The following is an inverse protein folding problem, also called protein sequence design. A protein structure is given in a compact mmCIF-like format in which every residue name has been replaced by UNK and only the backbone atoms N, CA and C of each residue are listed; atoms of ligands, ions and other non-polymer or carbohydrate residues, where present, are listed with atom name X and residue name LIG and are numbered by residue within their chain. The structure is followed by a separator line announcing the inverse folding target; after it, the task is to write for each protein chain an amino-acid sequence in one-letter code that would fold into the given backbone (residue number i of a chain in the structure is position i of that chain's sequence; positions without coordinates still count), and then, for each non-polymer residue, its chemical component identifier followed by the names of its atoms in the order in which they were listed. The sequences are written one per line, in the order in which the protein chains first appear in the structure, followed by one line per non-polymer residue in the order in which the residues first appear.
data_IF_535118995354
#
_entry.id   IF_535118995354
#
_cell.length_a   1.000
_cell.length_b   1.000
_cell.length_c   1.000
_cell.angle_alpha   90.00
_cell.angle_beta   90.00
_cell.angle_gamma   90.00
#
_symmetry.space_group_name_H-M   'P 1'
#
loop_
_entity.id
_entity.type
_entity.pdbx_description
1 polymer ?
#
# COMPACT_ATOMS: atom_id res chain seq x y z
N UNK A 1 84.43 -9.09 9.86
CA UNK A 1 83.79 -8.70 10.64
C UNK A 1 82.65 -8.50 10.08
N UNK A 2 80.98 -9.15 10.00
CA UNK A 2 80.19 -8.57 9.61
C UNK A 2 79.26 -8.20 10.08
N UNK A 3 78.12 -6.85 9.53
CA UNK A 3 76.98 -6.40 9.76
C UNK A 3 76.49 -6.65 8.13
N UNK A 4 75.29 -6.87 8.11
CA UNK A 4 73.56 -7.44 8.17
C UNK A 4 72.99 -6.49 8.01
N UNK A 5 72.75 -6.27 6.70
CA UNK A 5 71.03 -6.32 6.01
C UNK A 5 70.21 -5.75 7.01
N UNK A 6 69.32 -4.84 5.97
CA UNK A 6 68.32 -3.90 6.12
C UNK A 6 67.71 -4.41 5.39
N UNK A 7 66.22 -4.57 6.09
CA UNK A 7 65.61 -5.61 6.03
C UNK A 7 64.07 -4.46 4.44
N UNK A 8 63.31 -5.72 4.35
CA UNK A 8 62.47 -5.41 3.41
C UNK A 8 61.04 -4.60 4.42
N UNK A 9 60.31 -3.79 3.77
CA UNK A 9 59.19 -3.40 4.74
C UNK A 9 58.29 -2.72 3.81
N UNK A 10 57.31 -2.79 2.58
CA UNK A 10 56.13 -3.03 1.64
C UNK A 10 55.43 -3.34 2.15
N UNK A 11 54.32 -2.74 3.02
CA UNK A 11 53.09 -2.84 3.60
C UNK A 11 52.17 -2.95 2.21
N UNK A 12 51.96 -3.77 1.38
CA UNK A 12 50.88 -3.57 1.06
C UNK A 12 49.37 -3.75 1.31
N UNK A 13 48.63 -2.45 1.28
CA UNK A 13 47.57 -2.50 2.45
C UNK A 13 46.65 -2.59 0.88
N UNK A 14 46.36 -4.01 0.83
CA UNK A 14 44.85 -4.46 0.18
C UNK A 14 43.57 -4.01 1.00
N UNK A 15 43.26 -2.52 0.29
CA UNK A 15 41.81 -2.39 0.78
C UNK A 15 40.87 -3.18 0.32
N UNK A 16 40.36 -4.20 0.96
CA UNK A 16 38.99 -4.92 1.13
C UNK A 16 38.01 -4.02 0.52
N UNK A 17 37.77 -3.64 -0.66
CA UNK A 17 36.23 -3.22 -0.93
C UNK A 17 35.41 -3.93 -0.73
N UNK A 18 34.52 -3.46 0.07
CA UNK A 18 33.45 -4.54 0.62
C UNK A 18 32.61 -3.76 -0.83
N UNK A 19 32.47 -4.34 -1.82
CA UNK A 19 31.33 -4.50 -2.46
C UNK A 19 29.80 -4.97 -1.45
N UNK A 20 29.38 -3.29 -1.19
CA UNK A 20 28.03 -3.67 -0.56
C UNK A 20 27.07 -3.50 -2.29
N UNK A 21 27.06 -4.48 -2.58
CA UNK A 21 26.21 -4.86 -3.71
C UNK A 21 24.94 -3.89 -3.10
N UNK A 22 24.65 -2.94 -2.98
CA UNK A 22 22.92 -2.65 -2.33
C UNK A 22 22.95 -3.18 -4.08
N UNK A 23 22.11 -3.98 -4.34
CA UNK A 23 20.82 -4.47 -4.87
C UNK A 23 19.89 -3.17 -4.70
N UNK A 24 19.57 -1.94 -4.88
CA UNK A 24 18.58 -1.49 -5.20
C UNK A 24 17.66 -2.19 -5.80
N UNK A 25 16.73 -2.61 -4.54
CA UNK A 25 15.33 -3.21 -4.39
C UNK A 25 14.84 -2.08 -5.40
N UNK A 26 14.26 -2.09 -6.10
CA UNK A 26 13.26 -0.99 -6.89
C UNK A 26 11.88 -1.48 -6.59
N UNK A 27 11.20 -0.16 -5.61
CA UNK A 27 10.02 -0.11 -5.01
C UNK A 27 9.51 -1.01 -5.92
N UNK A 28 8.49 -2.40 -5.11
CA UNK A 28 8.02 -3.22 -5.46
C UNK A 28 6.87 -2.42 -5.78
N UNK A 29 6.28 -2.37 -6.43
CA UNK A 29 4.65 -1.98 -7.49
C UNK A 29 3.60 -2.28 -6.24
N UNK A 30 2.66 -1.33 -6.01
CA UNK A 30 1.91 -1.82 -4.93
C UNK A 30 0.85 -3.65 -5.33
N UNK A 31 0.81 -3.76 -6.49
CA UNK A 31 0.57 -5.29 -6.69
C UNK A 31 1.15 -5.90 -6.01
N UNK A 32 2.85 -6.13 -6.32
CA UNK A 32 3.88 -6.86 -5.80
C UNK A 32 3.57 -6.64 -4.36
N UNK A 33 3.38 -5.93 -3.69
CA UNK A 33 3.14 -5.53 -2.29
C UNK A 33 2.13 -5.95 -1.72
N UNK A 34 1.02 -5.85 -2.38
CA UNK A 34 -0.18 -6.95 -1.83
C UNK A 34 -0.02 -8.16 -2.00
N UNK A 35 0.16 -8.94 -3.10
CA UNK A 35 0.83 -10.33 -3.82
C UNK A 35 2.24 -10.96 -2.09
N UNK A 36 2.59 -10.21 -2.30
CA UNK A 36 4.05 -10.07 -0.72
C UNK A 36 3.44 -11.02 0.34
N UNK A 37 2.13 -9.81 0.89
CA UNK A 37 1.74 -9.49 1.73
C UNK A 37 0.81 -11.03 2.00
N UNK A 38 0.00 -11.14 1.13
CA UNK A 38 -0.90 -12.75 0.99
C UNK A 38 -0.08 -13.88 0.77
N UNK A 39 1.40 -13.91 0.70
CA UNK A 39 2.10 -15.19 0.61
C UNK A 39 2.28 -15.14 2.37
N UNK A 40 2.43 -13.69 2.60
CA UNK A 40 3.59 -13.64 4.07
C UNK A 40 2.21 -14.54 4.99
N UNK A 41 0.63 -14.13 4.62
CA UNK A 41 -0.17 -14.44 5.57
C UNK A 41 -0.39 -15.68 5.04
N UNK A 42 -0.16 -16.50 4.50
CA UNK A 42 -0.94 -17.69 4.49
C UNK A 42 -2.37 -17.85 3.70
N UNK A 43 -2.34 -17.15 2.80
CA UNK A 43 -3.83 -16.74 2.45
C UNK A 43 -4.72 -17.85 1.97
N UNK A 44 -5.85 -18.52 1.98
CA UNK A 44 -6.69 -19.58 1.28
C UNK A 44 -6.16 -19.53 -0.54
N UNK A 45 -5.91 -20.78 -0.89
CA UNK A 45 -5.52 -21.18 -2.13
C UNK A 45 -6.38 -20.37 -3.24
N UNK A 46 -7.49 -19.94 -2.91
CA UNK A 46 -8.53 -19.55 -3.69
C UNK A 46 -8.36 -18.11 -3.86
N UNK A 47 -8.33 -17.15 -2.96
CA UNK A 47 -7.30 -15.64 -3.20
C UNK A 47 -6.00 -16.03 -4.12
N UNK A 48 -4.83 -16.67 -3.13
CA UNK A 48 -3.62 -16.59 -4.15
C UNK A 48 -4.07 -17.10 -5.62
N UNK A 49 -4.29 -18.05 -6.37
CA UNK A 49 -4.85 -18.42 -7.56
C UNK A 49 -5.30 -17.16 -8.36
N UNK A 50 -6.58 -16.27 -7.83
CA UNK A 50 -6.41 -15.02 -8.60
C UNK A 50 -5.21 -13.89 -8.51
N UNK A 51 -4.40 -13.70 -7.36
CA UNK A 51 -3.39 -13.18 -7.01
C UNK A 51 -2.27 -13.51 -8.41
N UNK A 52 -2.09 -14.54 -8.60
CA UNK A 52 -1.00 -15.06 -9.09
C UNK A 52 -0.59 -14.72 -10.32
N UNK A 53 -1.48 -14.08 -11.48
CA UNK A 53 -1.39 -13.27 -12.53
C UNK A 53 -1.15 -11.95 -12.47
N UNK A 54 -1.12 -11.65 -11.45
CA UNK A 54 -1.19 -10.21 -10.94
C UNK A 54 -1.81 -9.04 -11.70
N UNK A 55 -3.14 -9.43 -11.99
CA UNK A 55 -4.13 -9.18 -12.68
C UNK A 55 -5.39 -8.93 -11.86
N UNK A 56 -6.31 -8.28 -11.30
CA UNK A 56 -7.64 -9.11 -10.59
C UNK A 56 -8.49 -8.04 -11.66
N UNK A 57 -9.11 -9.40 -12.50
CA UNK A 57 -10.53 -8.49 -13.20
C UNK A 57 -11.67 -8.14 -12.07
N UNK A 58 -12.93 -7.74 -12.36
CA UNK A 58 -13.86 -6.85 -11.49
C UNK A 58 -14.67 -8.44 -11.51
N UNK A 59 -15.05 -9.42 -12.10
CA UNK A 59 -15.60 -10.36 -11.75
C UNK A 59 -14.77 -11.57 -10.59
N UNK A 60 -13.48 -11.35 -10.58
CA UNK A 60 -12.74 -12.40 -9.98
C UNK A 60 -13.11 -11.50 -8.41
N UNK A 61 -12.76 -10.23 -8.48
CA UNK A 61 -13.40 -9.32 -7.30
C UNK A 61 -14.51 -9.66 -6.69
N UNK A 62 -15.60 -9.54 -7.27
CA UNK A 62 -16.71 -9.62 -6.97
C UNK A 62 -17.20 -11.24 -6.40
N UNK A 63 -16.38 -12.07 -7.30
CA UNK A 63 -16.40 -13.26 -6.87
C UNK A 63 -15.97 -13.59 -5.41
N UNK A 64 -14.54 -12.93 -5.16
CA UNK A 64 -13.90 -13.24 -3.76
C UNK A 64 -14.89 -12.68 -2.43
N UNK A 65 -15.05 -10.92 -2.56
CA UNK A 65 -16.33 -10.85 -1.82
C UNK A 65 -17.67 -11.73 -1.89
N UNK A 66 -18.02 -12.26 -2.78
CA UNK A 66 -19.46 -12.74 -2.52
C UNK A 66 -19.40 -14.09 -1.88
N UNK A 67 -18.07 -14.86 -1.99
CA UNK A 67 -17.54 -15.60 -0.76
C UNK A 67 -17.67 -15.09 0.61
N UNK A 68 -16.86 -14.24 0.52
CA UNK A 68 -17.35 -13.83 2.20
C UNK A 68 -18.41 -13.20 2.04
N UNK A 69 -19.48 -12.39 1.87
CA UNK A 69 -20.49 -12.56 2.01
C UNK A 69 -21.65 -14.00 2.70
N UNK A 70 -21.08 -14.53 1.52
CA UNK A 70 -21.75 -15.53 2.40
C UNK A 70 -21.09 -16.53 3.39
N UNK A 71 -20.12 -16.54 3.41
CA UNK A 71 -19.48 -16.92 5.04
C UNK A 71 -19.95 -15.95 6.10
N UNK A 72 -20.49 -14.86 5.87
CA UNK A 72 -20.52 -13.88 6.59
C UNK A 72 -22.37 -14.59 6.80
N UNK A 73 -23.13 -14.76 5.57
CA UNK A 73 -24.34 -15.04 5.98
C UNK A 73 -24.41 -16.32 6.88
N UNK A 74 -23.57 -17.39 6.30
CA UNK A 74 -23.43 -18.61 7.35
C UNK A 74 -23.21 -18.72 8.64
N UNK A 75 -22.36 -17.23 8.88
CA UNK A 75 -22.08 -17.03 10.36
C UNK A 75 -22.94 -16.45 11.14
N UNK A 76 -24.19 -15.72 10.42
CA UNK A 76 -25.31 -15.48 11.29
C UNK A 76 -25.59 -13.94 11.21
N UNK A 77 -25.13 -13.05 9.94
CA UNK A 77 -24.87 -12.08 9.39
C UNK A 77 -25.86 -11.39 8.64
N UNK A 78 -26.79 -10.33 8.60
CA UNK A 78 -27.79 -10.12 7.74
C UNK A 78 -26.64 -8.97 6.89
N UNK A 79 -25.94 -9.83 5.83
CA UNK A 79 -25.76 -9.28 4.05
C UNK A 79 -26.50 -8.34 3.12
N UNK A 80 -26.61 -6.99 2.95
CA UNK A 80 -27.43 -6.45 1.49
C UNK A 80 -26.52 -5.88 0.74
N UNK A 81 -26.62 -6.44 -0.33
CA UNK A 81 -25.79 -5.64 -1.74
C UNK A 81 -26.70 -5.15 -2.28
N UNK A 82 -26.63 -3.06 -2.70
CA UNK A 82 -27.25 -2.74 -2.82
C UNK A 82 -27.18 -2.02 -4.40
N UNK A 83 -25.79 -2.37 -5.16
CA UNK A 83 -25.41 -2.24 -6.57
C UNK A 83 -24.06 -2.19 -6.23
N UNK A 84 -23.54 -0.93 -7.39
CA UNK A 84 -21.96 -1.09 -7.14
C UNK A 84 -21.65 0.65 -7.03
N UNK A 85 -20.79 0.94 -6.00
CA UNK A 85 -20.42 2.45 -6.11
C UNK A 85 -19.01 2.66 -6.67
N UNK A 86 -18.62 4.30 -6.99
CA UNK A 86 -17.37 4.35 -8.01
C UNK A 86 -16.52 5.22 -6.57
N UNK A 87 -15.55 4.76 -6.05
CA UNK A 87 -14.21 5.12 -5.38
C UNK A 87 -12.71 5.00 -5.68
N UNK A 88 -12.13 6.02 -5.51
CA UNK A 88 -10.78 5.93 -5.60
C UNK A 88 -10.19 5.98 -7.46
N UNK A 89 -11.27 5.83 -8.08
CA UNK A 89 -10.85 5.80 -9.93
C UNK A 89 -11.83 4.14 -10.00
N UNK A 90 -11.59 3.11 -8.56
CA UNK A 90 -12.42 2.13 -9.03
C UNK A 90 -13.86 1.99 -8.82
N UNK A 91 -14.60 0.71 -9.61
CA UNK A 91 -16.06 0.48 -8.94
C UNK A 91 -15.86 -0.42 -7.84
N UNK A 92 -16.37 -0.32 -6.91
CA UNK A 92 -16.74 -1.44 -5.80
C UNK A 92 -17.82 -2.17 -5.79
N UNK A 93 -18.65 -3.06 -4.87
CA UNK A 93 -19.67 -3.45 -4.27
C UNK A 93 -20.11 -2.39 -2.90
N UNK A 94 -21.42 -2.01 -3.37
CA UNK A 94 -22.14 -1.70 -2.36
C UNK A 94 -22.62 -2.11 -1.31
N UNK A 95 -22.42 -2.55 -0.07
CA UNK A 95 -23.31 -3.24 0.66
C UNK A 95 -23.05 -2.80 2.01
N UNK A 96 -23.99 -3.38 2.86
CA UNK A 96 -23.83 -3.35 4.43
C UNK A 96 -24.17 -4.78 5.12
N UNK A 97 -23.23 -4.86 5.85
CA UNK A 97 -23.47 -6.11 7.06
C UNK A 97 -24.17 -5.35 8.40
N UNK A 98 -24.81 -6.63 9.17
CA UNK A 98 -25.68 -6.45 10.72
C UNK A 98 -25.45 -7.37 11.17
N UNK A 99 -25.44 -7.32 12.04
CA UNK A 99 -25.82 -8.66 13.48
C UNK A 99 -27.26 -8.65 13.52
N UNK A 100 -27.53 -10.01 13.68
CA UNK A 100 -28.58 -10.44 13.60
C UNK A 100 -29.17 -11.13 15.27
N UNK A 101 -28.13 -11.50 16.02
CA UNK A 101 -28.12 -12.48 17.38
C UNK A 101 -27.29 -11.45 18.08
N UNK A 102 -26.72 -11.63 19.77
CA UNK A 102 -25.65 -11.63 20.26
C UNK A 102 -24.79 -11.98 19.95
N UNK A 103 -24.36 -12.99 18.94
CA UNK A 103 -22.93 -14.02 18.78
C UNK A 103 -22.48 -13.04 17.40
N UNK A 104 -23.17 -11.58 16.95
CA UNK A 104 -22.98 -11.52 15.82
C UNK A 104 -23.10 -9.53 15.69
N UNK A 105 -23.09 -9.63 17.41
CA UNK A 105 -23.39 -7.60 17.88
C UNK A 105 -22.41 -7.32 17.38
N UNK A 106 -21.98 -5.75 16.09
CA UNK A 106 -20.95 -5.79 15.91
C UNK A 106 -20.04 -4.42 16.96
N UNK A 107 -21.17 -4.14 17.57
CA UNK A 107 -21.02 -3.01 19.19
C UNK A 107 -20.27 -4.03 19.84
N UNK A 108 -19.44 -5.67 19.65
CA UNK A 108 -18.64 -6.07 20.74
C UNK A 108 -17.97 -7.04 19.65
N UNK A 109 -16.70 -7.30 20.50
CA UNK A 109 -15.65 -7.29 19.61
C UNK A 109 -15.79 -9.24 19.22
N UNK A 110 -16.24 -10.02 19.92
CA UNK A 110 -16.73 -10.95 19.13
C UNK A 110 -17.65 -11.02 18.07
N UNK A 111 -18.48 -9.88 18.18
CA UNK A 111 -18.93 -10.26 16.60
C UNK A 111 -18.42 -9.12 15.21
N UNK A 112 -17.32 -8.41 15.85
CA UNK A 112 -16.20 -8.09 14.80
C UNK A 112 -15.68 -9.10 13.83
N UNK A 113 -14.69 -9.56 15.17
CA UNK A 113 -13.80 -10.64 14.78
C UNK A 113 -14.55 -11.89 14.09
N UNK A 114 -15.90 -12.17 14.22
CA UNK A 114 -16.64 -13.24 13.25
C UNK A 114 -16.23 -12.54 11.89
N UNK A 115 -16.93 -11.53 11.72
CA UNK A 115 -17.31 -10.75 10.62
C UNK A 115 -16.01 -10.72 9.70
N UNK A 116 -14.71 -10.30 10.36
CA UNK A 116 -13.47 -10.17 10.32
C UNK A 116 -12.62 -11.35 9.56
N UNK A 117 -13.43 -12.59 10.05
CA UNK A 117 -12.77 -13.92 10.14
C UNK A 117 -12.84 -13.54 8.69
N UNK A 118 -14.33 -13.71 8.31
CA UNK A 118 -15.02 -14.22 6.64
C UNK A 118 -14.07 -13.54 5.68
N UNK A 119 -14.17 -11.80 6.10
CA UNK A 119 -13.74 -11.02 5.52
C UNK A 119 -12.15 -11.01 4.90
N UNK A 120 -11.60 -11.52 5.90
CA UNK A 120 -9.90 -12.22 5.81
C UNK A 120 -9.51 -13.64 5.23
N UNK A 121 -10.46 -14.46 5.46
CA UNK A 121 -10.29 -15.91 4.70
C UNK A 121 -10.57 -15.35 3.08
N UNK A 122 -12.04 -14.78 3.13
CA UNK A 122 -12.53 -14.99 1.46
C UNK A 122 -11.96 -13.90 0.67
N UNK A 123 -11.48 -12.97 0.89
CA UNK A 123 -11.83 -11.31 -0.01
C UNK A 123 -10.67 -10.90 0.83
N UNK A 124 -10.00 -10.29 1.39
CA UNK A 124 -9.01 -9.36 1.83
C UNK A 124 -8.38 -8.66 1.15
N UNK A 125 -7.55 -9.67 0.61
CA UNK A 125 -6.28 -9.43 -0.83
C UNK A 125 -6.67 -9.18 -1.78
N UNK A 126 -7.08 -9.66 -2.37
CA UNK A 126 -7.96 -9.46 -3.30
C UNK A 126 -8.81 -8.30 -3.74
N UNK A 127 -9.61 -7.96 -2.66
CA UNK A 127 -10.25 -6.64 -2.43
C UNK A 127 -8.75 -5.84 -2.23
N UNK A 128 -8.01 -5.95 -1.65
CA UNK A 128 -6.94 -4.83 -1.76
C UNK A 128 -6.19 -4.39 -2.67
N UNK A 129 -5.56 -5.65 -3.52
CA UNK A 129 -5.62 -5.61 -4.94
C UNK A 129 -6.45 -4.77 -5.56
N UNK A 130 -7.27 -4.90 -5.87
CA UNK A 130 -8.60 -4.46 -6.77
C UNK A 130 -8.90 -3.07 -6.25
N UNK A 131 -8.88 -2.38 -5.25
CA UNK A 131 -8.67 -1.17 -4.46
C UNK A 131 -7.56 -0.15 -4.97
N UNK A 132 -6.15 -0.67 -5.20
CA UNK A 132 -4.85 -0.20 -4.85
C UNK A 132 -3.89 -0.52 -6.19
N UNK A 133 -3.54 -1.46 -7.03
CA UNK A 133 -3.66 -1.85 -8.20
C UNK A 133 -4.09 -2.01 -9.22
N UNK A 134 -5.18 -1.84 -9.17
CA UNK A 134 -6.52 -2.33 -10.79
C UNK A 134 -5.59 -0.52 -11.69
N UNK A 135 -5.52 -1.31 -12.71
CA UNK A 135 -5.76 -0.37 -14.01
C UNK A 135 -6.55 0.97 -13.77
N UNK A 136 -7.08 1.08 -13.66
CA UNK A 136 -8.26 2.28 -13.36
C UNK A 136 -8.04 2.49 -12.03
N UNK A 137 -7.25 2.33 -10.98
CA UNK A 137 -6.69 2.97 -10.08
C UNK A 137 -5.73 3.96 -10.43
N UNK A 138 -4.56 2.64 -10.71
CA UNK A 138 -3.09 3.45 -11.08
C UNK A 138 -3.29 4.62 -12.22
N UNK A 139 -4.18 4.57 -12.87
CA UNK A 139 -5.02 5.84 -14.04
C UNK A 139 -4.98 6.60 -13.51
N UNK A 140 -5.73 6.38 -12.21
CA UNK A 140 -6.75 7.28 -11.67
C UNK A 140 -5.45 8.33 -10.49
N UNK A 141 -4.96 7.58 -10.38
CA UNK A 141 -3.82 7.75 -8.86
C UNK A 141 -3.06 8.57 -10.38
N UNK A 142 -2.69 8.45 -11.34
CA UNK A 142 -1.59 9.46 -12.32
C UNK A 142 -1.94 10.50 -12.90
N UNK A 143 -3.39 10.60 -13.00
CA UNK A 143 -4.11 11.61 -13.57
C UNK A 143 -4.16 12.92 -12.16
N UNK A 144 -4.62 12.07 -10.95
CA UNK A 144 -4.78 12.88 -9.87
C UNK A 144 -3.12 13.53 -9.69
N UNK A 145 -1.92 12.86 -9.36
CA UNK A 145 -0.80 13.12 -9.43
C UNK A 145 -0.34 14.40 -10.49
N UNK A 146 -0.60 13.86 -11.30
CA UNK A 146 -0.54 15.08 -12.29
C UNK A 146 -1.37 16.68 -11.90
N UNK A 147 -2.66 16.47 -12.12
CA UNK A 147 -3.08 17.54 -11.71
C UNK A 147 -2.84 18.56 -10.50
N UNK A 148 -2.31 18.02 -9.07
CA UNK A 148 -1.98 17.84 -8.34
C UNK A 148 -0.48 19.15 -7.93
N UNK A 149 0.24 18.25 -9.15
CA UNK A 149 2.02 18.38 -8.69
C UNK A 149 2.26 19.72 -8.64
N UNK A 150 1.47 20.97 -9.72
CA UNK A 150 2.23 22.05 -9.77
C UNK A 150 1.81 22.87 -8.40
N UNK A 151 0.14 22.77 -8.08
CA UNK A 151 -0.15 23.26 -6.82
C UNK A 151 0.99 22.72 -5.44
N UNK A 152 1.15 21.43 -5.28
CA UNK A 152 2.28 20.60 -4.49
C UNK A 152 3.42 21.85 -4.30
N UNK A 153 4.43 21.81 -5.51
CA UNK A 153 5.08 22.64 -5.56
C UNK A 153 5.20 23.94 -5.49
N UNK A 154 4.57 24.59 -5.43
CA UNK A 154 3.87 26.32 -5.21
C UNK A 154 4.07 26.65 -3.56
N UNK A 155 3.05 25.14 -3.12
CA UNK A 155 2.87 25.39 -1.60
C UNK A 155 4.60 25.14 -1.27
N UNK A 156 5.35 24.25 -1.34
CA UNK A 156 6.94 23.56 -1.27
C UNK A 156 7.48 24.92 -0.82
N UNK A 157 7.62 25.53 -2.24
CA UNK A 157 8.52 26.64 -2.42
C UNK A 157 7.91 27.93 -1.76
N UNK A 158 6.57 28.16 -1.14
CA UNK A 158 6.12 29.30 -0.93
C UNK A 158 6.58 28.66 1.15
N UNK A 159 7.01 27.83 1.15
CA UNK A 159 7.27 27.28 2.85
C UNK A 159 8.54 27.32 2.74
N UNK A 160 9.41 27.35 1.45
CA UNK A 160 10.52 27.41 1.22
C UNK A 160 11.78 26.09 1.61
N UNK A 161 11.01 24.78 0.97
CA UNK A 161 11.65 23.69 1.52
C UNK A 161 12.44 23.49 -0.08
N UNK A 162 13.07 22.62 0.23
CA UNK A 162 14.59 22.39 -0.98
C UNK A 162 13.70 21.23 -1.61
N UNK A 163 13.39 21.60 -3.23
CA UNK A 163 12.59 20.31 -3.91
C UNK A 163 13.93 20.52 -4.83
N UNK A 164 13.86 18.90 -5.48
CA UNK A 164 14.75 18.45 -7.10
C UNK A 164 13.37 18.88 -7.89
N UNK A 165 14.12 19.46 -8.90
CA UNK A 165 13.56 19.62 -10.26
C UNK A 165 12.75 19.10 -10.96
N UNK A 166 13.49 18.02 -11.03
CA UNK A 166 12.61 16.12 -11.73
C UNK A 166 12.39 15.61 -10.48
N UNK A 167 12.03 15.98 -9.26
CA UNK A 167 11.62 15.38 -7.88
C UNK A 167 9.80 14.58 -8.38
N UNK A 168 9.64 13.56 -8.16
CA UNK A 168 8.36 12.66 -8.83
C UNK A 168 7.38 13.43 -7.79
N UNK A 169 5.92 13.22 -7.71
CA UNK A 169 4.81 13.50 -7.36
C UNK A 169 4.82 12.80 -5.96
N UNK A 170 5.58 11.69 -5.90
CA UNK A 170 5.69 11.03 -4.58
C UNK A 170 6.63 11.56 -3.67
N UNK A 171 7.65 11.78 -4.46
CA UNK A 171 9.17 12.38 -3.36
C UNK A 171 8.62 13.73 -3.06
N UNK A 172 7.92 14.62 -3.67
CA UNK A 172 6.75 16.20 -3.10
C UNK A 172 6.42 15.69 -2.33
N UNK A 173 5.49 14.57 -1.74
CA UNK A 173 4.51 14.09 -0.81
C UNK A 173 4.91 13.54 -0.08
N UNK A 174 6.42 13.30 0.20
CA UNK A 174 7.54 13.33 1.34
C UNK A 174 7.57 13.92 1.75
N UNK A 175 8.85 15.35 0.90
CA UNK A 175 8.77 16.56 1.44
C UNK A 175 8.00 16.93 2.52
N UNK A 176 6.81 17.00 1.37
CA UNK A 176 5.51 17.49 2.24
C UNK A 176 4.70 17.39 3.81
N UNK A 177 5.08 16.10 3.50
CA UNK A 177 4.79 15.14 4.82
C UNK A 177 5.99 15.37 6.15
N UNK A 178 7.69 14.99 5.71
CA UNK A 178 8.42 15.95 6.84
C UNK A 178 8.34 17.26 7.01
N UNK A 179 8.05 18.29 6.24
CA UNK A 179 7.85 19.52 6.14
C UNK A 179 6.63 19.80 7.27
N UNK A 180 5.14 19.09 7.61
CA UNK A 180 4.45 18.86 8.49
C UNK A 180 4.83 18.50 9.71
N UNK A 181 5.40 17.51 9.57
CA UNK A 181 5.98 16.83 10.75
C UNK A 181 6.79 17.66 11.94
N UNK A 182 7.62 18.40 11.16
CA UNK A 182 8.52 19.72 11.87
C UNK A 182 8.31 20.73 11.98
N UNK A 183 7.19 21.34 11.38
CA UNK A 183 6.48 23.08 11.56
C UNK A 183 5.29 22.64 11.87
N UNK A 184 4.66 22.11 11.74
CA UNK A 184 2.99 22.31 12.04
C UNK A 184 2.25 23.06 11.18
N UNK A 185 2.44 24.17 11.16
CA UNK A 185 2.22 25.35 10.46
C UNK A 185 1.77 25.04 8.69
N UNK A 186 2.56 24.96 7.80
CA UNK A 186 2.50 24.37 6.74
C UNK A 186 2.35 23.22 6.21
N UNK A 187 0.70 22.79 6.11
CA UNK A 187 0.09 21.47 5.50
C UNK A 187 0.27 21.64 4.03
N UNK A 188 1.22 21.69 3.62
CA UNK A 188 0.63 21.46 2.23
C UNK A 188 0.02 20.14 1.51
N UNK A 189 0.01 19.03 1.86
CA UNK A 189 -1.02 17.93 1.32
C UNK A 189 -2.48 18.20 2.14
N UNK A 190 -2.62 18.88 3.16
CA UNK A 190 -4.37 19.54 2.95
C UNK A 190 -4.46 20.42 2.44
N UNK A 191 -3.98 21.72 1.86
CA UNK A 191 -3.57 22.86 1.13
C UNK A 191 -4.20 22.44 0.11
N UNK A 192 -3.63 21.63 -0.75
CA UNK A 192 -3.98 20.82 -1.94
C UNK A 192 -5.12 19.96 -2.46
N UNK A 193 -5.62 19.50 -0.78
CA UNK A 193 -6.56 18.99 -1.36
C UNK A 193 -6.27 17.47 -1.02
N UNK A 194 -4.89 17.40 -1.19
CA UNK A 194 -4.36 15.73 -1.45
C UNK A 194 -4.63 15.16 0.10
N UNK A 195 -5.89 14.44 0.31
CA UNK A 195 -6.70 13.28 1.06
C UNK A 195 -5.43 12.10 0.66
N UNK A 196 -4.32 12.14 1.39
CA UNK A 196 -3.89 10.70 2.41
C UNK A 196 -4.76 9.92 3.05
N UNK A 197 -4.79 8.26 2.54
CA UNK A 197 -5.36 7.23 3.40
C UNK A 197 -5.14 7.78 4.89
N UNK A 198 -6.26 8.26 5.17
CA UNK A 198 -5.76 8.39 7.34
C UNK A 198 -7.08 7.79 8.00
N UNK A 199 -6.68 6.21 7.73
CA UNK A 199 -7.66 5.47 8.17
C UNK A 199 -8.66 5.71 9.32
#
# INVERSE_FOLDING_TARGET
MPTAWSLVGLLLLTACGTDHGSTSAEPASQAEAVIQLAEQAEVGAEQMAILEDGDVTYDEYETAMNRAFECMRTAGFAVTVTGTNRQNGTTVLDFSVQGTTSDTDLATQAGRSRQEACYVEEARFVDAFWQTASDEVVAFEERRASALEPLLRECLASAGADVPTDASFVDLVHVASDLTSKNRTDDCIGEIGFSTWDG
#
